data_IF_560937841345
#
_entry.id   IF_560937841345
#
_cell.length_a   1.000
_cell.length_b   1.000
_cell.length_c   1.000
_cell.angle_alpha   90.00
_cell.angle_beta   90.00
_cell.angle_gamma   90.00
#
_symmetry.space_group_name_H-M   'P 1'
#
loop_
_entity.id
_entity.type
_entity.pdbx_description
1 polymer ?
#
# COMPACT_ATOMS: atom_id res chain seq x y z
N UNK A 1 48.62 11.29 -27.41
CA UNK A 1 48.01 12.47 -26.81
C UNK A 1 46.48 12.42 -26.97
N UNK A 2 45.84 11.98 -26.60
CA UNK A 2 44.09 10.92 -26.34
C UNK A 2 43.54 11.51 -25.21
N UNK A 3 42.82 12.41 -25.78
CA UNK A 3 42.02 13.18 -24.96
C UNK A 3 41.36 12.12 -24.57
N UNK A 4 40.65 11.81 -23.65
CA UNK A 4 39.49 10.81 -23.36
C UNK A 4 38.12 11.98 -23.18
N UNK A 5 37.26 12.11 -24.48
CA UNK A 5 35.79 12.98 -24.32
C UNK A 5 35.27 11.78 -23.16
N UNK A 6 35.07 12.12 -21.62
CA UNK A 6 34.01 11.56 -20.95
C UNK A 6 32.62 11.89 -21.27
N UNK A 7 31.96 11.14 -21.66
CA UNK A 7 30.45 11.01 -21.91
C UNK A 7 29.78 11.00 -20.83
N UNK A 8 29.25 12.59 -20.11
CA UNK A 8 28.53 12.10 -18.97
C UNK A 8 27.43 12.01 -19.09
N UNK A 9 26.59 10.75 -19.05
CA UNK A 9 25.57 10.54 -18.79
C UNK A 9 24.00 11.10 -18.18
N UNK A 10 23.76 11.89 -19.26
CA UNK A 10 22.55 13.07 -18.15
C UNK A 10 21.19 12.26 -17.82
N UNK A 11 21.43 11.08 -17.20
CA UNK A 11 20.29 10.50 -16.52
C UNK A 11 20.49 10.50 -15.16
N UNK A 12 21.87 10.64 -14.61
CA UNK A 12 21.99 10.67 -13.17
C UNK A 12 21.66 11.45 -12.07
N UNK A 13 21.18 12.78 -13.10
CA UNK A 13 20.83 14.23 -12.51
C UNK A 13 19.61 14.88 -11.18
N UNK A 14 18.81 13.69 -12.22
CA UNK A 14 17.34 14.31 -11.13
C UNK A 14 16.94 13.88 -9.64
N UNK A 15 17.11 12.13 -9.59
CA UNK A 15 17.36 11.21 -9.00
C UNK A 15 18.12 11.50 -7.78
N UNK A 16 19.84 11.85 -8.09
CA UNK A 16 21.04 12.58 -7.06
C UNK A 16 20.43 13.68 -6.41
N UNK A 17 19.58 14.61 -7.39
CA UNK A 17 19.09 16.01 -6.81
C UNK A 17 18.09 15.65 -5.51
N UNK A 18 16.90 14.62 -5.80
CA UNK A 18 15.87 14.35 -4.89
C UNK A 18 17.09 14.07 -4.30
N UNK A 19 17.15 12.81 -3.97
CA UNK A 19 18.22 12.12 -2.65
C UNK A 19 19.19 13.31 -2.30
N UNK A 20 19.84 14.04 -2.92
CA UNK A 20 20.19 15.40 -1.90
C UNK A 20 19.84 15.93 -1.29
N UNK A 21 18.34 16.46 -2.50
CA UNK A 21 17.36 17.44 -1.22
C UNK A 21 16.84 16.68 -0.38
N UNK A 22 16.58 15.37 0.04
CA UNK A 22 16.07 14.34 0.73
C UNK A 22 16.86 14.64 2.17
N UNK A 23 18.35 14.50 1.81
CA UNK A 23 19.50 14.32 2.79
C UNK A 23 19.81 15.10 3.61
N UNK A 24 19.37 17.02 2.12
CA UNK A 24 19.72 18.04 3.36
C UNK A 24 18.99 18.64 4.12
N UNK A 25 17.47 18.06 3.89
CA UNK A 25 16.16 18.72 4.32
C UNK A 25 16.26 17.81 5.66
N UNK A 26 17.05 16.36 5.75
CA UNK A 26 17.26 15.71 7.11
C UNK A 26 18.11 15.95 7.67
N UNK A 27 19.30 16.30 7.17
CA UNK A 27 20.30 17.03 7.58
C UNK A 27 20.03 18.18 8.59
N UNK A 28 19.19 19.19 7.84
CA UNK A 28 19.20 20.79 8.32
C UNK A 28 17.57 20.37 9.27
N UNK A 29 17.24 19.30 9.22
CA UNK A 29 15.85 19.29 9.83
C UNK A 29 16.59 18.41 11.83
N UNK A 30 17.68 18.12 11.43
CA UNK A 30 18.17 17.78 12.59
C UNK A 30 18.89 18.99 13.64
N UNK A 31 18.39 20.01 13.63
CA UNK A 31 19.17 21.17 14.15
C UNK A 31 17.58 21.70 14.58
N UNK A 32 16.72 21.12 16.08
CA UNK A 32 15.94 21.77 16.71
C UNK A 32 15.99 23.05 16.60
N UNK A 33 15.01 24.20 16.90
CA UNK A 33 14.99 25.60 17.02
C UNK A 33 15.31 25.24 18.36
N UNK A 34 16.40 26.42 18.55
CA UNK A 34 16.84 26.73 20.24
C UNK A 34 15.66 26.76 20.91
N UNK A 35 15.81 25.68 21.55
CA UNK A 35 14.69 25.65 23.24
C UNK A 35 13.27 24.93 22.77
N UNK A 36 13.06 24.42 21.60
CA UNK A 36 12.25 23.98 20.58
C UNK A 36 12.00 22.30 21.77
N UNK A 37 12.84 21.03 21.73
CA UNK A 37 12.33 20.11 22.25
C UNK A 37 13.75 19.15 22.55
N UNK A 38 14.09 19.44 23.89
CA UNK A 38 15.02 18.06 24.60
C UNK A 38 14.19 17.17 24.82
N UNK A 39 13.37 16.44 24.47
CA UNK A 39 12.76 15.32 25.18
C UNK A 39 13.93 14.02 25.16
N UNK A 40 13.92 13.35 26.49
CA UNK A 40 15.03 12.33 26.23
C UNK A 40 14.85 11.30 25.48
N UNK A 41 15.88 10.35 24.86
CA UNK A 41 15.64 8.94 24.10
C UNK A 41 14.68 8.14 24.88
N UNK A 42 14.88 8.19 26.69
CA UNK A 42 13.89 7.12 27.23
C UNK A 42 12.41 7.28 27.27
N UNK A 43 11.97 8.77 26.66
CA UNK A 43 10.44 9.30 26.77
C UNK A 43 10.31 8.64 25.15
N UNK A 44 10.96 9.21 24.23
CA UNK A 44 10.52 9.18 22.82
C UNK A 44 10.53 7.34 22.36
N UNK A 45 11.82 6.36 23.13
CA UNK A 45 11.55 5.17 23.04
C UNK A 45 10.34 4.76 23.70
N UNK A 46 10.08 4.77 24.70
CA UNK A 46 8.35 4.62 25.31
C UNK A 46 7.12 5.13 24.99
N UNK A 47 7.10 6.18 24.06
CA UNK A 47 5.95 6.44 23.40
C UNK A 47 6.03 5.86 21.87
N UNK A 48 6.98 5.52 21.47
CA UNK A 48 7.31 4.77 19.90
C UNK A 48 7.11 3.36 20.02
N UNK A 49 7.34 2.18 21.29
CA UNK A 49 7.48 1.17 21.83
C UNK A 49 6.06 0.88 21.97
N UNK A 50 5.12 2.05 22.99
CA UNK A 50 3.95 1.91 22.96
C UNK A 50 2.94 1.69 21.66
N UNK A 51 3.50 2.55 20.88
CA UNK A 51 2.61 2.42 19.37
C UNK A 51 2.97 1.26 18.31
N UNK A 52 4.55 0.68 17.98
CA UNK A 52 4.69 0.88 17.09
C UNK A 52 5.48 -0.81 17.76
N UNK A 53 5.66 -1.08 18.54
CA UNK A 53 6.55 -2.24 18.95
C UNK A 53 7.89 -2.42 18.60
N UNK A 54 8.68 -3.56 19.14
CA UNK A 54 10.22 -3.66 19.08
C UNK A 54 9.93 -3.60 17.43
N UNK A 55 9.61 -3.93 16.40
CA UNK A 55 9.58 -3.81 15.20
C UNK A 55 9.39 -2.84 14.42
N UNK A 56 11.05 -2.23 13.55
CA UNK A 56 10.43 -1.29 12.67
C UNK A 56 9.58 -1.49 11.74
N UNK A 57 8.94 -0.48 11.22
CA UNK A 57 8.15 -0.57 9.98
C UNK A 57 8.17 0.60 8.82
N UNK A 58 8.27 0.30 7.84
CA UNK A 58 8.30 1.19 6.58
C UNK A 58 6.66 1.43 5.78
N UNK A 59 6.51 2.81 5.42
CA UNK A 59 5.36 2.73 4.72
C UNK A 59 5.15 2.07 3.15
N UNK A 60 4.46 1.04 3.01
CA UNK A 60 4.47 0.65 1.63
C UNK A 60 3.98 1.47 0.46
N UNK A 61 5.05 0.95 -0.44
CA UNK A 61 5.14 2.03 -2.23
C UNK A 61 4.02 1.32 -2.71
N UNK A 62 2.79 2.04 -2.62
CA UNK A 62 1.75 2.28 -3.50
C UNK A 62 1.06 3.28 -3.12
N UNK A 63 -0.27 3.19 -4.01
CA UNK A 63 -1.17 4.08 -4.44
C UNK A 63 -1.88 4.56 -3.34
N UNK A 64 -2.10 3.64 -2.93
CA UNK A 64 -3.09 4.32 -1.66
C UNK A 64 -1.99 4.74 -0.11
N UNK A 65 -1.17 4.32 -0.26
CA UNK A 65 0.37 5.05 0.48
C UNK A 65 0.43 6.75 0.19
N UNK A 66 0.41 6.93 -0.81
CA UNK A 66 0.82 8.39 -1.71
C UNK A 66 -0.61 8.70 -1.54
N UNK A 67 -1.84 8.15 -2.15
CA UNK A 67 -2.62 9.24 -1.39
C UNK A 67 -3.16 9.38 0.13
N UNK A 68 -2.62 8.95 1.37
CA UNK A 68 -2.40 9.17 2.46
C UNK A 68 -1.23 10.26 2.74
N UNK A 69 -0.41 9.91 2.00
CA UNK A 69 1.10 10.93 2.03
C UNK A 69 1.03 12.57 1.75
N UNK A 70 0.24 12.40 0.54
CA UNK A 70 0.31 13.20 -0.06
C UNK A 70 -0.38 14.52 0.63
N UNK A 71 -1.29 15.11 1.13
CA UNK A 71 -2.07 15.85 1.67
C UNK A 71 -1.04 16.24 2.98
N UNK A 72 -0.06 15.60 3.40
CA UNK A 72 0.58 15.88 4.03
C UNK A 72 2.24 16.39 3.86
N UNK A 73 2.11 15.92 2.83
CA UNK A 73 3.34 16.68 2.16
C UNK A 73 3.30 18.03 1.74
N UNK A 74 2.05 18.75 0.98
CA UNK A 74 2.05 20.23 0.14
C UNK A 74 0.82 20.54 1.38
N UNK A 75 1.53 21.21 2.35
CA UNK A 75 0.55 22.40 2.95
C UNK A 75 -0.12 23.21 1.93
N UNK A 76 -1.49 23.25 1.60
CA UNK A 76 -2.64 24.68 1.76
C UNK A 76 -2.31 25.84 1.25
N UNK A 77 -0.98 25.76 0.27
CA UNK A 77 -1.08 27.01 -0.68
C UNK A 77 -1.56 26.07 -1.98
N UNK A 78 -2.89 26.64 -1.87
CA UNK A 78 -4.39 26.13 -2.66
C UNK A 78 -3.76 25.49 -4.66
N UNK A 79 -3.16 26.27 -4.72
CA UNK A 79 -2.79 25.97 -6.35
C UNK A 79 -2.65 25.09 -6.69
N UNK A 80 -1.05 25.17 -6.43
CA UNK A 80 0.02 24.00 -6.71
C UNK A 80 -0.49 22.46 -6.41
N UNK A 81 -0.79 22.57 -5.48
CA UNK A 81 -0.98 21.38 -4.85
C UNK A 81 -1.97 20.20 -5.07
N UNK A 82 -2.69 21.03 -6.28
CA UNK A 82 -4.12 20.34 -6.65
C UNK A 82 -3.54 19.79 -8.17
N UNK A 83 -2.53 20.31 -9.02
CA UNK A 83 -2.19 19.92 -9.96
C UNK A 83 -0.93 18.38 -9.75
N UNK A 84 -0.45 18.46 -8.27
CA UNK A 84 0.33 17.27 -7.94
C UNK A 84 -0.35 16.38 -7.31
N UNK A 85 -1.43 16.81 -6.74
CA UNK A 85 -2.56 15.87 -5.96
C UNK A 85 -3.48 15.24 -7.14
N UNK A 86 -4.09 15.88 -7.83
CA UNK A 86 -4.74 15.15 -8.57
C UNK A 86 -4.66 13.97 -9.64
N UNK A 87 -3.26 13.74 -9.83
CA UNK A 87 -2.98 12.08 -10.85
C UNK A 87 -2.57 11.30 -10.01
N UNK A 88 -2.70 11.12 -8.56
CA UNK A 88 -2.61 10.15 -7.30
C UNK A 88 -4.24 9.87 -7.03
N UNK A 89 -4.64 11.07 -6.58
CA UNK A 89 -6.33 10.45 -6.89
C UNK A 89 -7.50 10.15 -7.67
N UNK A 90 -6.93 10.75 -8.96
CA UNK A 90 -7.33 9.96 -10.08
C UNK A 90 -6.99 8.65 -10.28
N UNK A 91 -6.17 8.35 -10.08
CA UNK A 91 -5.51 7.01 -9.83
C UNK A 91 -6.25 6.25 -8.78
N UNK A 92 -6.07 6.47 -7.33
CA UNK A 92 -6.96 5.81 -6.11
C UNK A 92 -8.42 5.44 -7.17
N UNK A 93 -9.48 6.46 -7.84
CA UNK A 93 -10.54 6.22 -8.13
C UNK A 93 -10.37 5.08 -9.49
N UNK A 94 -9.81 5.61 -10.44
CA UNK A 94 -9.42 4.54 -11.85
C UNK A 94 -9.31 3.42 -11.04
N UNK A 95 -8.43 2.71 -10.23
CA UNK A 95 -7.72 1.84 -9.46
C UNK A 95 -8.81 0.87 -8.83
N UNK A 96 -9.95 1.74 -7.75
CA UNK A 96 -11.12 1.28 -7.13
C UNK A 96 -12.28 0.90 -8.01
N UNK A 97 -12.39 1.93 -9.09
CA UNK A 97 -13.59 1.57 -10.03
C UNK A 97 -12.71 -0.01 -10.42
N UNK A 98 -11.71 0.41 -11.13
CA UNK A 98 -11.82 -0.89 -12.17
C UNK A 98 -11.80 -2.63 -10.91
N UNK A 99 -10.73 -2.64 -10.24
CA UNK A 99 -11.12 -3.54 -9.40
C UNK A 99 -12.58 -3.51 -8.88
N UNK A 100 -13.10 -2.86 -8.38
CA UNK A 100 -15.01 -3.14 -8.10
C UNK A 100 -15.73 -4.19 -9.17
N UNK A 101 -15.53 -2.84 -10.55
CA UNK A 101 -15.71 -3.43 -11.35
C UNK A 101 -15.69 -5.39 -12.45
N UNK A 102 -14.52 -5.33 -11.53
CA UNK A 102 -13.64 -6.78 -12.18
C UNK A 102 -14.35 -7.81 -11.31
N UNK A 103 -14.40 -7.18 -9.84
CA UNK A 103 -15.15 -8.21 -8.69
C UNK A 103 -16.49 -8.07 -9.23
N UNK A 104 -17.43 -7.23 -9.78
CA UNK A 104 -18.77 -7.81 -9.98
C UNK A 104 -18.86 -8.45 -10.85
N UNK A 105 -17.74 -8.54 -12.23
CA UNK A 105 -17.80 -9.68 -12.76
C UNK A 105 -17.51 -11.30 -12.28
N UNK A 106 -16.64 -11.27 -11.64
CA UNK A 106 -15.99 -12.34 -10.73
C UNK A 106 -17.38 -12.54 -10.30
N UNK A 107 -17.77 -11.76 -9.18
CA UNK A 107 -19.28 -12.62 -8.54
C UNK A 107 -20.30 -13.42 -9.63
N UNK A 108 -20.64 -12.40 -10.37
CA UNK A 108 -21.85 -12.72 -11.39
C UNK A 108 -21.38 -13.69 -11.81
N UNK A 109 -20.14 -14.01 -12.52
CA UNK A 109 -19.86 -15.47 -13.24
C UNK A 109 -20.03 -16.64 -12.18
N UNK A 110 -19.59 -16.47 -10.93
CA UNK A 110 -20.06 -17.10 -9.69
C UNK A 110 -20.93 -17.77 -9.47
N UNK A 111 -21.85 -16.67 -9.57
CA UNK A 111 -23.54 -16.50 -9.06
C UNK A 111 -24.07 -18.14 -10.29
N UNK A 112 -23.76 -16.70 -11.32
CA UNK A 112 -24.35 -17.85 -12.85
C UNK A 112 -24.03 -19.27 -12.80
N UNK A 113 -22.83 -19.87 -12.34
CA UNK A 113 -22.39 -20.59 -12.39
C UNK A 113 -22.75 -22.08 -11.64
N UNK A 114 -22.69 -21.36 -10.41
CA UNK A 114 -23.80 -21.90 -9.13
C UNK A 114 -25.48 -22.30 -9.61
N UNK A 115 -26.19 -21.48 -9.78
CA UNK A 115 -27.01 -21.09 -10.30
C UNK A 115 -27.56 -22.89 -11.57
N UNK A 116 -26.56 -22.64 -12.49
CA UNK A 116 -26.57 -23.50 -13.27
C UNK A 116 -26.63 -25.09 -12.94
N UNK A 117 -25.94 -25.49 -12.09
CA UNK A 117 -25.53 -26.66 -11.64
C UNK A 117 -26.59 -27.20 -10.53
N UNK A 118 -27.78 -26.58 -9.68
CA UNK A 118 -28.25 -26.15 -9.15
C UNK A 118 -29.53 -26.72 -10.03
N UNK A 119 -30.14 -26.17 -10.98
CA UNK A 119 -31.44 -26.49 -11.83
C UNK A 119 -31.53 -28.00 -12.20
N UNK A 120 -30.12 -28.65 -12.36
CA UNK A 120 -30.09 -30.07 -13.00
C UNK A 120 -30.79 -30.38 -14.67
N UNK A 121 -30.61 -28.80 -15.21
CA UNK A 121 -31.11 -28.82 -16.75
C UNK A 121 -30.03 -28.64 -17.44
N UNK A 122 -29.24 -29.90 -17.19
CA UNK A 122 -27.63 -30.44 -17.86
C UNK A 122 -28.53 -31.30 -18.97
N UNK A 123 -28.95 -30.24 -20.07
CA UNK A 123 -29.45 -30.11 -21.44
C UNK A 123 -29.15 -32.41 -21.70
N UNK A 124 -30.56 -32.74 -21.70
CA UNK A 124 -30.20 -34.82 -21.61
C UNK A 124 -29.78 -35.08 -23.28
N UNK A 125 -28.92 -34.76 -23.10
CA UNK A 125 -27.63 -36.07 -24.01
C UNK A 125 -27.57 -37.26 -22.79
N UNK A 126 -28.74 -37.89 -23.07
CA UNK A 126 -29.37 -38.84 -22.28
C UNK A 126 -28.16 -40.01 -22.63
N UNK A 127 -26.75 -39.29 -21.56
CA UNK A 127 -25.43 -40.71 -21.36
C UNK A 127 -26.13 -41.55 -20.67
N UNK A 128 -26.80 -42.83 -21.21
CA UNK A 128 -27.20 -44.26 -20.53
C UNK A 128 -25.85 -44.55 -20.14
N UNK A 129 -25.40 -44.34 -19.16
CA UNK A 129 -23.98 -44.57 -18.86
C UNK A 129 -23.84 -44.57 -17.22
N UNK A 130 -24.60 -44.48 -16.21
CA UNK A 130 -24.74 -44.80 -14.83
C UNK A 130 -23.35 -44.14 -13.84
N UNK A 131 -22.92 -43.21 -14.35
CA UNK A 131 -22.36 -42.83 -13.19
C UNK A 131 -22.87 -41.07 -13.10
N UNK A 132 -23.16 -40.82 -11.85
CA UNK A 132 -23.86 -39.06 -12.19
C UNK A 132 -22.39 -38.26 -11.65
N UNK A 133 -22.19 -37.05 -11.75
CA UNK A 133 -20.66 -36.31 -12.23
C UNK A 133 -20.14 -35.97 -10.77
N UNK A 134 -19.37 -36.94 -10.83
CA UNK A 134 -18.36 -36.99 -9.58
C UNK A 134 -17.40 -35.75 -9.32
N UNK A 135 -17.30 -35.05 -8.02
CA UNK A 135 -16.34 -34.07 -8.10
C UNK A 135 -14.92 -35.10 -8.46
N UNK A 136 -14.80 -36.23 -8.97
CA UNK A 136 -13.38 -36.74 -9.01
C UNK A 136 -13.34 -36.38 -10.72
N UNK A 137 -14.32 -36.30 -11.57
CA UNK A 137 -13.93 -36.25 -12.98
C UNK A 137 -13.49 -35.11 -13.86
N UNK A 138 -13.67 -33.94 -13.04
CA UNK A 138 -12.91 -32.86 -13.73
C UNK A 138 -11.66 -32.35 -13.70
N UNK A 139 -10.77 -32.27 -12.54
CA UNK A 139 -9.77 -31.53 -12.36
C UNK A 139 -8.62 -32.18 -11.14
N UNK A 140 -7.69 -32.13 -11.15
CA UNK A 140 -7.08 -32.09 -10.29
C UNK A 140 -6.93 -31.46 -8.86
N UNK A 141 -7.88 -32.65 -8.16
CA UNK A 141 -8.29 -31.95 -6.50
C UNK A 141 -6.44 -31.03 -6.04
N UNK A 142 -5.37 -31.50 -5.98
CA UNK A 142 -4.17 -31.15 -5.86
C UNK A 142 -3.66 -29.74 -6.43
N UNK A 143 -4.70 -29.62 -7.90
CA UNK A 143 -4.15 -28.51 -8.38
C UNK A 143 -4.93 -27.45 -7.77
N UNK A 144 -6.54 -27.53 -7.40
CA UNK A 144 -7.26 -26.60 -7.18
C UNK A 144 -6.80 -26.24 -5.89
N UNK A 145 -6.19 -27.04 -4.79
CA UNK A 145 -6.05 -26.89 -3.59
C UNK A 145 -4.58 -25.89 -3.66
N UNK A 146 -3.29 -26.35 -4.02
CA UNK A 146 -2.29 -25.30 -4.77
C UNK A 146 -2.36 -24.17 -5.14
N UNK A 147 -4.00 -24.29 -6.10
CA UNK A 147 -3.89 -22.50 -6.95
C UNK A 147 -4.61 -21.73 -5.41
N UNK A 148 -5.94 -22.44 -5.17
CA UNK A 148 -6.51 -21.54 -3.91
C UNK A 148 -5.12 -21.19 -2.45
N UNK A 149 -4.35 -22.11 -2.11
CA UNK A 149 -3.12 -21.66 -1.22
C UNK A 149 -2.59 -20.21 -1.92
N UNK A 150 -2.29 -20.67 -2.91
CA UNK A 150 -1.39 -19.73 -3.52
C UNK A 150 -2.19 -18.21 -4.17
N UNK A 151 -3.26 -17.75 -4.07
CA UNK A 151 -4.23 -17.19 -4.29
C UNK A 151 -4.60 -16.54 -2.37
N UNK A 152 -4.46 -17.60 -1.74
CA UNK A 152 -4.69 -16.82 -0.52
C UNK A 152 -3.73 -16.61 0.29
N UNK A 153 -2.31 -17.08 0.24
CA UNK A 153 -1.25 -16.51 0.19
C UNK A 153 -0.88 -15.26 -0.24
N UNK A 154 -0.94 -14.83 -1.20
CA UNK A 154 -0.82 -13.56 -2.50
C UNK A 154 -1.57 -12.51 -1.96
N UNK A 155 -2.58 -12.50 -1.66
CA UNK A 155 -3.72 -12.00 -0.84
C UNK A 155 -3.59 -11.52 0.15
N UNK A 156 -2.76 -12.35 1.33
CA UNK A 156 -2.56 -12.03 2.69
C UNK A 156 -1.38 -11.29 2.66
N UNK A 157 -0.91 -11.91 1.89
CA UNK A 157 0.83 -11.25 1.65
C UNK A 157 1.18 -9.75 1.01
N UNK A 158 0.70 -9.75 0.25
CA UNK A 158 0.23 -8.41 -0.66
C UNK A 158 -0.83 -7.61 -0.18
N UNK A 159 -2.08 -7.75 -0.29
CA UNK A 159 -3.18 -7.03 -0.09
C UNK A 159 -3.22 -6.72 1.84
N UNK A 160 -3.59 -7.75 2.70
CA UNK A 160 -3.64 -7.36 3.76
C UNK A 160 -2.51 -6.93 4.87
N UNK A 161 -1.20 -7.22 4.48
CA UNK A 161 0.14 -7.10 5.30
C UNK A 161 0.13 -5.50 4.88
N UNK A 162 0.21 -5.19 3.57
CA UNK A 162 -0.20 -3.56 3.16
C UNK A 162 -0.87 -3.43 3.80
N UNK A 163 -1.92 -3.31 4.01
CA UNK A 163 -2.91 -2.50 4.44
C UNK A 163 -2.81 -2.07 6.23
N UNK A 164 -2.17 -3.30 6.32
CA UNK A 164 -1.72 -3.13 7.94
C UNK A 164 -0.75 -2.39 8.16
N UNK A 165 0.00 -2.42 7.24
CA UNK A 165 1.36 -1.17 7.47
C UNK A 165 0.92 -0.30 7.13
N UNK A 166 -0.18 0.65 6.56
CA UNK A 166 -0.74 1.41 6.42
C UNK A 166 -1.61 1.91 7.56
N UNK A 167 -2.29 1.03 8.05
CA UNK A 167 -2.81 1.58 9.23
C UNK A 167 -1.87 1.79 10.90
N UNK A 168 -0.58 0.71 10.68
CA UNK A 168 0.19 1.17 11.98
C UNK A 168 0.81 2.27 11.43
N UNK A 169 1.34 3.06 10.44
CA UNK A 169 1.31 4.23 10.45
C UNK A 169 0.62 5.26 10.53
N UNK A 170 -0.80 5.27 10.49
CA UNK A 170 -1.75 5.68 10.31
C UNK A 170 -1.61 6.06 12.09
N UNK A 171 -1.62 4.90 13.26
CA UNK A 171 -1.74 5.15 14.53
C UNK A 171 0.18 5.58 15.05
N UNK A 172 0.82 5.44 14.07
CA UNK A 172 2.40 5.91 14.34
C UNK A 172 2.17 7.51 14.81
N UNK A 173 1.05 8.16 13.89
CA UNK A 173 1.71 9.52 13.86
C UNK A 173 0.53 10.06 15.18
N UNK A 174 1.51 10.97 15.87
CA UNK A 174 0.80 11.83 17.02
C UNK A 174 -0.58 12.28 16.53
N UNK A 175 -1.61 12.84 17.90
CA UNK A 175 -2.17 13.89 17.59
C UNK A 175 -2.01 15.24 17.39
N UNK A 176 -2.64 16.06 16.19
CA UNK A 176 -1.86 17.56 15.95
C UNK A 176 -2.20 18.23 17.56
N UNK A 177 -0.95 18.78 17.99
CA UNK A 177 -0.75 19.91 18.92
C UNK A 177 -0.42 20.93 18.11
N UNK A 178 -1.31 22.22 18.10
CA UNK A 178 -1.14 22.99 17.34
C UNK A 178 -0.36 24.27 17.76
N UNK A 179 0.15 24.29 19.11
CA UNK A 179 1.40 24.80 20.03
C UNK A 179 3.22 24.53 19.22
N UNK A 180 2.77 23.20 19.79
CA UNK A 180 3.94 22.55 18.83
C UNK A 180 4.30 22.35 17.50
N UNK A 181 3.02 21.91 16.69
CA UNK A 181 3.25 21.12 15.31
C UNK A 181 3.54 22.35 14.48
N UNK A 182 2.50 23.46 14.57
CA UNK A 182 2.44 24.70 13.81
C UNK A 182 3.84 25.32 13.62
N UNK A 183 4.78 25.73 14.44
CA UNK A 183 5.67 26.38 14.10
C UNK A 183 6.63 25.28 13.08
N UNK A 184 6.29 23.84 13.65
CA UNK A 184 7.54 22.85 12.34
C UNK A 184 7.07 22.94 11.45
N UNK A 185 6.14 23.30 11.28
CA UNK A 185 5.49 23.06 9.67
C UNK A 185 5.29 24.10 8.79
N UNK A 186 5.42 25.70 9.48
CA UNK A 186 5.25 26.34 9.23
C UNK A 186 7.02 26.68 8.28
N UNK A 187 7.69 26.57 9.61
CA UNK A 187 9.24 26.76 9.16
C UNK A 187 9.71 25.21 7.70
N UNK A 188 9.14 24.12 8.23
CA UNK A 188 9.67 22.81 6.38
C UNK A 188 8.52 23.07 5.89
N UNK A 189 7.58 24.13 5.83
CA UNK A 189 6.84 23.59 4.66
C UNK A 189 6.24 22.17 4.67
N UNK A 190 5.93 20.84 5.45
CA UNK A 190 5.23 19.71 5.65
C UNK A 190 5.16 19.38 6.49
N UNK A 191 4.28 18.16 6.34
CA UNK A 191 3.69 17.67 7.76
C UNK A 191 4.05 16.64 8.08
N UNK A 192 5.06 15.77 6.73
CA UNK A 192 5.65 15.00 6.85
C UNK A 192 7.32 14.77 7.92
N UNK A 193 7.68 14.91 8.69
CA UNK A 193 8.72 15.31 9.43
C UNK A 193 9.38 13.96 10.22
N UNK A 194 10.89 13.65 9.71
CA UNK A 194 10.92 12.53 10.57
C UNK A 194 12.25 12.72 11.58
N UNK A 195 11.75 12.48 13.03
CA UNK A 195 13.17 12.99 14.30
C UNK A 195 13.72 11.60 14.20
N UNK A 196 14.93 11.75 13.92
CA UNK A 196 15.64 10.86 14.43
C UNK A 196 16.12 11.36 16.33
N UNK A 197 15.95 10.23 16.75
CA UNK A 197 16.30 10.10 18.15
C UNK A 197 17.71 8.91 18.15
N UNK A 198 18.82 9.41 18.71
CA UNK A 198 20.39 8.45 18.55
C UNK A 198 20.15 8.32 20.12
N UNK A 199 20.56 7.03 21.05
CA UNK A 199 21.08 6.86 22.33
C UNK A 199 22.37 7.10 22.45
N UNK A 200 23.10 7.57 23.77
CA UNK A 200 24.47 7.45 24.33
C UNK A 200 25.22 6.95 23.31
N UNK A 201 25.05 5.78 23.40
CA UNK A 201 25.86 4.92 22.64
C UNK A 201 26.55 5.16 21.08
N UNK A 202 24.72 5.68 20.72
CA UNK A 202 25.07 6.09 19.12
C UNK A 202 24.50 4.66 18.22
N UNK A 203 24.58 3.58 19.39
CA UNK A 203 23.94 2.14 18.12
C UNK A 203 22.73 2.16 17.96
N UNK A 204 21.63 2.49 18.82
CA UNK A 204 20.56 2.53 18.79
C UNK A 204 20.07 3.74 17.94
N UNK A 205 18.97 4.05 16.94
CA UNK A 205 18.71 4.92 16.68
C UNK A 205 16.86 5.08 16.19
N UNK A 206 15.95 5.82 16.83
CA UNK A 206 14.68 5.77 17.11
C UNK A 206 14.02 7.06 15.90
N UNK A 207 13.63 6.66 14.84
CA UNK A 207 12.63 7.12 13.71
C UNK A 207 11.53 7.71 14.28
N UNK A 208 10.65 8.24 14.38
CA UNK A 208 9.53 8.96 14.66
C UNK A 208 9.08 10.44 13.91
N UNK A 209 7.70 10.50 13.96
CA UNK A 209 7.31 11.77 13.34
C UNK A 209 7.42 12.81 13.83
N UNK A 210 8.08 13.61 13.87
CA UNK A 210 7.91 15.51 14.21
C UNK A 210 6.18 15.41 14.76
N UNK A 211 5.58 15.50 13.39
CA UNK A 211 4.43 15.98 13.38
C UNK A 211 2.97 15.24 13.34
N UNK A 212 2.26 15.63 14.27
CA UNK A 212 0.69 15.02 14.19
C UNK A 212 -0.12 15.17 13.43
N UNK A 213 -1.06 14.25 13.17
CA UNK A 213 -2.60 14.98 11.96
C UNK A 213 -3.72 15.03 13.32
N UNK A 214 -4.52 15.72 12.45
CA UNK A 214 -6.12 15.47 13.72
C UNK A 214 -6.67 14.73 13.34
N UNK A 215 -7.75 14.31 14.31
CA UNK A 215 -8.58 13.30 14.37
C UNK A 215 -9.40 12.68 13.71
N UNK A 216 -9.72 14.12 12.84
CA UNK A 216 -10.70 14.25 11.67
C UNK A 216 -9.94 13.45 10.68
N UNK A 217 -8.47 14.05 10.25
CA UNK A 217 -7.83 13.52 8.96
C UNK A 217 -7.31 11.81 9.59
N UNK A 218 -7.53 11.73 10.46
CA UNK A 218 -6.97 10.08 10.74
C UNK A 218 -8.57 9.88 10.54
N UNK A 219 -9.44 9.88 10.87
CA UNK A 219 -10.44 9.38 10.59
C UNK A 219 -10.91 9.12 9.17
N UNK A 220 -10.67 9.94 8.77
CA UNK A 220 -10.87 10.13 7.16
C UNK A 220 -9.92 8.96 6.34
N UNK A 221 -8.77 9.07 6.74
CA UNK A 221 -7.51 8.36 6.41
C UNK A 221 -8.28 6.48 6.25
N UNK A 222 -8.63 6.27 7.98
CA UNK A 222 -9.04 5.04 7.85
C UNK A 222 -10.30 4.56 7.24
N UNK A 223 -11.55 5.24 7.31
CA UNK A 223 -12.64 5.24 6.94
C UNK A 223 -12.89 5.08 5.24
N UNK A 224 -11.90 6.35 4.40
CA UNK A 224 -11.61 6.40 3.10
C UNK A 224 -10.96 5.63 2.35
N UNK A 225 -9.61 5.60 3.31
CA UNK A 225 -8.40 4.85 2.50
C UNK A 225 -8.01 2.96 2.72
N UNK A 226 -8.08 2.86 4.45
CA UNK A 226 -7.98 1.17 4.91
C UNK A 226 -8.84 1.01 4.63
N UNK A 227 -10.31 0.79 5.19
CA UNK A 227 -11.20 -0.03 4.96
C UNK A 227 -11.81 -0.47 3.42
N UNK A 228 -11.54 0.54 2.56
CA UNK A 228 -11.93 0.37 1.03
C UNK A 228 -10.93 -0.53 0.68
N UNK A 229 -9.79 -0.49 0.46
CA UNK A 229 -8.94 -1.07 -0.03
C UNK A 229 -8.78 -2.46 0.77
N UNK A 230 -8.97 -2.72 2.00
CA UNK A 230 -9.16 -4.14 2.87
C UNK A 230 -10.34 -4.94 2.24
N UNK A 231 -11.70 -4.13 2.14
CA UNK A 231 -12.71 -4.39 1.57
C UNK A 231 -12.29 -5.44 0.03
N UNK A 232 -11.49 -4.49 -0.75
CA UNK A 232 -11.53 -4.97 -2.24
C UNK A 232 -10.87 -6.20 -1.98
N UNK A 233 -9.95 -6.40 -1.13
CA UNK A 233 -9.05 -7.75 -1.49
C UNK A 233 -9.97 -8.69 -0.15
N UNK A 234 -10.65 -8.45 0.42
CA UNK A 234 -11.56 -9.44 0.94
C UNK A 234 -12.61 -10.33 -0.15
N UNK A 235 -12.82 -9.28 -0.34
CA UNK A 235 -14.30 -9.56 -1.45
C UNK A 235 -13.66 -10.23 -2.66
N UNK A 236 -12.30 -9.94 -3.13
CA UNK A 236 -11.49 -10.54 -3.85
C UNK A 236 -11.40 -11.74 -4.04
N UNK A 237 -10.73 -12.21 -2.27
CA UNK A 237 -10.54 -13.11 -1.71
C UNK A 237 -11.59 -14.43 -2.32
N UNK A 238 -12.87 -13.82 -1.79
CA UNK A 238 -14.25 -14.74 -1.72
C UNK A 238 -14.68 -14.93 -2.91
N UNK A 239 -14.85 -14.58 -3.53
CA UNK A 239 -15.29 -14.44 -5.15
C UNK A 239 -13.99 -14.76 -6.34
N UNK A 240 -12.96 -15.23 -5.84
CA UNK A 240 -11.87 -15.73 -7.18
C UNK A 240 -11.42 -16.96 -6.51
N UNK A 241 -11.63 -17.31 -5.11
CA UNK A 241 -11.73 -18.80 -4.68
C UNK A 241 -13.24 -19.88 -4.97
N UNK A 242 -14.24 -18.94 -4.92
CA UNK A 242 -15.28 -19.33 -5.70
C UNK A 242 -15.09 -19.60 -7.68
N UNK A 243 -14.63 -18.71 -8.00
CA UNK A 243 -14.27 -18.70 -9.51
C UNK A 243 -12.80 -19.71 -9.63
N UNK A 244 -12.45 -20.39 -9.27
CA UNK A 244 -11.24 -21.40 -8.88
C UNK A 244 -11.70 -22.66 -8.76
N UNK A 245 -12.65 -22.77 -7.44
CA UNK A 245 -13.09 -23.87 -7.26
C UNK A 245 -14.14 -24.34 -8.40
N UNK A 246 -15.07 -23.43 -9.26
CA UNK A 246 -16.10 -24.02 -10.01
C UNK A 246 -15.43 -24.05 -11.53
N UNK A 247 -14.27 -24.27 -11.72
CA UNK A 247 -13.09 -24.57 -12.83
C UNK A 247 -13.41 -25.84 -13.16
N UNK A 248 -13.97 -26.20 -14.15
CA UNK A 248 -14.38 -27.41 -15.02
C UNK A 248 -12.87 -28.26 -15.63
N UNK A 249 -12.15 -27.66 -16.17
CA UNK A 249 -10.83 -27.95 -16.92
C UNK A 249 -9.88 -27.42 -15.82
N UNK A 250 -8.53 -28.30 -15.87
CA UNK A 250 -7.36 -28.05 -15.23
C UNK A 250 -6.67 -26.38 -15.70
N UNK A 251 -6.92 -26.11 -16.95
CA UNK A 251 -6.20 -24.71 -17.43
C UNK A 251 -6.94 -23.56 -16.96
N UNK A 252 -8.77 -24.06 -16.83
CA UNK A 252 -9.38 -23.05 -16.52
C UNK A 252 -8.92 -22.79 -14.64
N UNK A 253 -8.72 -23.80 -14.02
CA UNK A 253 -7.94 -23.51 -12.53
C UNK A 253 -7.07 -22.49 -12.51
N UNK A 254 -6.19 -22.17 -13.84
CA UNK A 254 -4.92 -21.57 -13.41
C UNK A 254 -5.22 -20.31 -13.87
N UNK A 255 -5.76 -20.20 -15.51
CA UNK A 255 -6.47 -18.99 -16.05
C UNK A 255 -7.14 -18.30 -14.63
N UNK A 256 -8.25 -18.96 -14.16
CA UNK A 256 -8.99 -18.09 -13.53
C UNK A 256 -8.06 -17.85 -12.24
N UNK A 257 -7.01 -18.46 -11.74
CA UNK A 257 -6.14 -17.86 -10.63
C UNK A 257 -5.49 -16.90 -11.20
N UNK A 258 -4.53 -16.84 -12.23
CA UNK A 258 -3.75 -15.71 -13.08
C UNK A 258 -4.91 -14.43 -13.10
N UNK A 259 -6.35 -14.36 -13.55
CA UNK A 259 -6.82 -13.47 -13.57
C UNK A 259 -7.26 -12.76 -12.36
N UNK A 260 -7.50 -13.81 -11.10
CA UNK A 260 -7.57 -13.15 -9.86
C UNK A 260 -6.44 -12.42 -9.58
N UNK A 261 -5.45 -12.94 -9.76
CA UNK A 261 -4.16 -11.86 -9.14
C UNK A 261 -4.24 -10.28 -10.25
N UNK A 262 -4.18 -11.13 -11.52
CA UNK A 262 -4.28 -9.03 -12.22
C UNK A 262 -5.38 -8.27 -11.44
N UNK A 263 -6.35 -9.07 -11.18
CA UNK A 263 -6.94 -8.00 -10.16
C UNK A 263 -6.93 -7.31 -9.19
N UNK A 264 -5.68 -7.93 -8.29
CA UNK A 264 -5.20 -7.74 -7.34
C UNK A 264 -4.10 -6.47 -7.55
N UNK A 265 -3.25 -6.67 -8.62
CA UNK A 265 -2.35 -5.95 -9.58
C UNK A 265 -2.78 -4.49 -9.77
N UNK A 266 -4.09 -4.18 -9.79
CA UNK A 266 -4.90 -2.95 -11.01
C UNK A 266 -3.47 -1.77 -10.06
N UNK A 267 -3.96 -1.90 -8.45
CA UNK A 267 -3.54 -0.70 -8.07
C UNK A 267 -2.09 -0.30 -8.25
N UNK A 268 -1.64 -1.62 -8.52
CA UNK A 268 0.15 -1.24 -8.46
C UNK A 268 0.63 -0.75 -10.36
N UNK A 269 -0.35 -1.56 -11.11
CA UNK A 269 -0.13 -0.51 -12.37
C UNK A 269 -0.65 0.78 -12.17
N UNK A 270 -1.89 0.96 -11.54
CA UNK A 270 -2.04 2.23 -11.83
C UNK A 270 -1.04 3.28 -10.65
N UNK A 271 -0.69 3.26 -9.57
CA UNK A 271 0.50 3.41 -9.17
C UNK A 271 2.23 4.12 -9.82
N UNK A 272 2.16 3.29 -10.68
CA UNK A 272 3.24 2.98 -12.05
C UNK A 272 3.39 4.42 -12.56
N UNK A 273 1.86 4.49 -13.14
CA UNK A 273 1.47 5.57 -14.21
C UNK A 273 0.79 6.85 -13.73
N UNK A 274 -0.15 7.02 -12.08
CA UNK A 274 -0.19 8.31 -11.76
C UNK A 274 0.19 8.43 -11.15
N UNK A 275 1.26 8.76 -10.37
CA UNK A 275 2.24 9.00 -9.14
C UNK A 275 3.54 9.49 -9.89
N UNK A 276 3.85 10.46 -9.71
CA UNK A 276 5.26 11.17 -10.29
C UNK A 276 6.19 10.50 -9.11
N UNK A 277 7.52 10.50 -10.05
CA UNK A 277 8.36 9.72 -9.74
C UNK A 277 8.88 10.79 -8.55
N UNK A 278 9.03 11.57 -8.42
CA UNK A 278 9.92 12.63 -7.36
C UNK A 278 8.45 12.33 -5.87
N UNK A 279 6.94 11.83 -6.02
CA UNK A 279 6.35 11.33 -4.97
C UNK A 279 6.92 9.65 -4.35
N UNK A 280 6.90 9.01 -5.82
CA UNK A 280 7.73 7.32 -5.52
C UNK A 280 8.90 7.93 -5.03
N UNK A 281 9.80 8.71 -5.00
CA UNK A 281 11.19 9.13 -4.18
C UNK A 281 11.12 9.42 -2.67
N UNK A 282 9.73 10.06 -2.61
CA UNK A 282 9.57 10.74 -1.24
C UNK A 282 9.23 9.58 -0.48
N UNK A 283 8.37 8.80 -0.53
CA UNK A 283 7.88 7.64 0.01
C UNK A 283 8.98 6.70 0.33
N UNK A 284 9.41 5.98 -0.81
CA UNK A 284 11.25 5.08 -0.72
C UNK A 284 12.08 5.89 0.62
N UNK A 285 11.93 7.50 0.26
CA UNK A 285 13.31 7.96 0.91
C UNK A 285 12.67 8.00 2.86
N UNK A 286 11.16 7.50 2.68
CA UNK A 286 11.06 7.79 4.44
C UNK A 286 11.59 6.18 4.90
N UNK A 287 12.05 7.40 5.99
CA UNK A 287 12.90 6.10 7.16
C UNK A 287 12.19 5.00 7.69
N UNK A 288 12.23 3.81 7.78
CA UNK A 288 11.38 3.35 8.68
C UNK A 288 11.09 3.61 10.12
N UNK A 289 9.74 3.86 10.62
CA UNK A 289 9.38 4.00 11.62
C UNK A 289 9.51 2.92 12.87
N UNK A 290 10.29 3.41 14.43
CA UNK A 290 10.64 2.21 14.95
C UNK A 290 12.13 2.53 15.18
N UNK A 291 12.48 1.51 16.14
CA UNK A 291 13.78 1.33 16.82
C UNK A 291 14.99 0.28 15.91
N UNK A 292 16.08 1.14 15.08
CA UNK A 292 16.87 0.98 14.11
C UNK A 292 17.72 0.86 14.89
N UNK A 293 18.62 -0.75 15.15
CA UNK A 293 19.87 -1.32 15.86
C UNK A 293 20.83 -1.47 14.40
#
# INVERSE_FOLDING_TARGET
GEAAVAEASPEGGLSERAKRFALAVAADAARPPPGAWSQPYEYAAAQVNAVVGEMPFSLPTGLWSAALVLPLVSPAELGTSVFISAPVYLGLFFSSFAQSTLIYYLYHIVVMTADDDDLGLGSGEEQEGGGGPSCNDGGAFLLRGVCLCILTAYVLQSEVLETMRIRRFIRAMPRWDEEKHRPIVEHWNTCVLVQRYTDTSGENSIYTLATGITDFYRAFAICCLVIPKLAIAVLTLVYASGYVLYARANEDIILNTLAAVFVLEVDDYTYAYFTADSMKAFIEGLPPLGIVG
#
